data_IF_377464989187
#
_entry.id   IF_377464989187
#
_cell.length_a   1.000
_cell.length_b   1.000
_cell.length_c   1.000
_cell.angle_alpha   90.00
_cell.angle_beta   90.00
_cell.angle_gamma   90.00
#
_symmetry.space_group_name_H-M   'P 1'
#
loop_
_entity.id
_entity.type
_entity.pdbx_description
1 polymer ?
#
# COMPACT_ATOMS: atom_id res chain seq x y z
N UNK A 1 16.19 13.81 3.44
CA UNK A 1 16.12 12.99 4.84
C UNK A 1 15.75 13.93 5.87
N UNK A 2 15.18 13.42 7.08
CA UNK A 2 14.63 14.88 7.89
C UNK A 2 14.77 14.17 9.11
N UNK A 3 15.51 14.73 10.08
CA UNK A 3 16.08 14.23 11.50
C UNK A 3 14.42 15.05 12.28
N UNK A 4 13.89 14.40 12.88
CA UNK A 4 12.53 14.90 13.90
C UNK A 4 13.02 15.23 14.99
N UNK A 5 14.15 14.80 15.19
CA UNK A 5 14.76 14.80 16.96
C UNK A 5 15.34 16.49 16.97
N UNK A 6 16.36 16.72 15.59
CA UNK A 6 17.09 17.81 15.96
C UNK A 6 16.59 18.63 14.63
N UNK A 7 15.28 18.68 13.89
CA UNK A 7 15.11 19.14 12.45
C UNK A 7 15.65 19.20 11.49
N UNK A 8 16.94 18.87 11.65
CA UNK A 8 18.18 19.11 10.86
C UNK A 8 17.59 17.90 9.35
N UNK A 9 17.79 18.64 8.53
CA UNK A 9 17.46 17.89 6.88
C UNK A 9 18.94 17.81 6.01
N UNK A 10 18.80 16.71 5.28
CA UNK A 10 19.71 16.64 3.98
C UNK A 10 18.17 16.83 3.03
N UNK A 11 18.72 17.91 1.99
CA UNK A 11 17.54 17.39 0.64
C UNK A 11 18.57 17.70 -0.86
N UNK A 12 18.52 17.12 -1.31
CA UNK A 12 19.08 16.42 -2.93
C UNK A 12 17.63 16.40 -3.48
N UNK A 13 17.62 17.40 -4.64
CA UNK A 13 16.95 17.73 -5.83
C UNK A 13 14.89 16.98 -5.08
N UNK A 14 14.78 17.56 -4.21
CA UNK A 14 13.64 17.55 -3.05
C UNK A 14 12.16 17.85 -4.00
N UNK A 15 12.35 18.38 -4.68
CA UNK A 15 11.20 19.05 -5.46
C UNK A 15 10.88 18.59 -7.04
N UNK A 16 12.02 17.64 -6.91
CA UNK A 16 11.90 17.12 -8.67
C UNK A 16 11.34 16.05 -8.58
N UNK A 17 10.19 15.93 -10.04
CA UNK A 17 9.25 15.05 -9.81
C UNK A 17 9.92 13.62 -10.40
N UNK A 18 9.79 11.94 -9.94
CA UNK A 18 10.32 10.76 -9.88
C UNK A 18 9.23 9.81 -10.27
N UNK A 19 8.94 8.69 -11.19
CA UNK A 19 8.94 7.73 -10.87
C UNK A 19 8.40 6.71 -9.67
N UNK A 20 7.07 6.91 -9.10
CA UNK A 20 7.45 6.61 -7.67
C UNK A 20 7.14 4.76 -7.63
N UNK A 21 7.22 4.29 -8.66
CA UNK A 21 7.53 2.45 -8.78
C UNK A 21 6.91 2.16 -7.33
N UNK A 22 7.15 1.18 -6.58
CA UNK A 22 6.57 0.64 -5.60
C UNK A 22 6.18 1.18 -4.58
N UNK A 23 6.73 2.93 -3.94
CA UNK A 23 6.80 4.10 -2.74
C UNK A 23 5.02 4.44 -3.06
N UNK A 24 4.25 4.44 -4.00
CA UNK A 24 3.09 4.54 -4.28
C UNK A 24 2.16 4.11 -3.30
N UNK A 25 2.63 2.65 -3.10
CA UNK A 25 1.30 1.73 -2.54
C UNK A 25 1.46 2.77 -0.58
N UNK A 26 2.64 3.34 0.14
CA UNK A 26 2.28 4.02 1.17
C UNK A 26 1.23 4.64 1.32
N UNK A 27 0.97 6.30 0.57
CA UNK A 27 -0.18 6.98 0.18
C UNK A 27 -1.37 6.01 0.13
N UNK A 28 -1.35 4.84 -0.50
CA UNK A 28 -2.89 4.16 -1.08
C UNK A 28 -3.19 3.19 0.56
N UNK A 29 -1.92 2.79 0.97
CA UNK A 29 -2.04 2.35 2.46
C UNK A 29 -2.96 3.61 2.94
N UNK A 30 -2.32 4.37 3.02
CA UNK A 30 -3.13 5.79 4.32
C UNK A 30 -4.38 5.80 4.00
N UNK A 31 -4.68 6.23 2.48
CA UNK A 31 -6.05 6.40 2.14
C UNK A 31 -7.29 5.27 2.59
N UNK A 32 -6.45 4.04 2.31
CA UNK A 32 -7.69 2.84 2.94
C UNK A 32 -7.55 3.17 4.44
N UNK A 33 -6.43 3.41 5.11
CA UNK A 33 -6.88 2.70 6.36
C UNK A 33 -7.36 4.97 7.06
N UNK A 34 -7.46 5.73 6.59
CA UNK A 34 -8.50 6.68 6.60
C UNK A 34 -9.78 6.67 6.45
N UNK A 35 -9.85 6.00 5.42
CA UNK A 35 -11.42 5.13 5.44
C UNK A 35 -12.03 4.13 6.45
N UNK A 36 -10.90 3.59 6.58
CA UNK A 36 -11.44 2.90 8.07
C UNK A 36 -11.83 3.73 9.35
N UNK A 37 -10.91 4.29 9.31
CA UNK A 37 -10.57 5.53 10.59
C UNK A 37 -12.29 6.15 10.66
N UNK A 38 -12.62 6.65 9.25
CA UNK A 38 -13.98 7.35 9.15
C UNK A 38 -15.40 6.37 8.80
N UNK A 39 -14.60 4.82 9.19
CA UNK A 39 -15.81 4.12 9.26
C UNK A 39 -16.19 3.70 7.61
N UNK A 40 -15.92 4.30 6.86
CA UNK A 40 -16.72 3.97 5.41
C UNK A 40 -15.81 2.80 4.51
N UNK A 41 -15.19 2.22 5.49
CA UNK A 41 -14.70 1.02 5.30
C UNK A 41 -14.24 -0.18 6.18
N UNK A 42 -13.99 -1.34 6.46
CA UNK A 42 -13.58 -1.95 7.68
C UNK A 42 -12.45 -2.69 6.91
N UNK A 43 -11.77 -3.35 8.14
CA UNK A 43 -10.37 -3.87 7.60
C UNK A 43 -10.55 -5.51 7.59
N UNK A 44 -12.03 -5.88 7.84
CA UNK A 44 -12.24 -7.24 7.11
C UNK A 44 -13.75 -7.22 6.58
N UNK A 45 -13.43 -5.78 5.49
CA UNK A 45 -14.03 -5.96 4.00
C UNK A 45 -13.59 -6.86 3.35
N UNK A 46 -13.85 -7.97 2.59
CA UNK A 46 -13.00 -8.34 1.74
C UNK A 46 -13.37 -8.40 0.14
N UNK A 47 -12.17 -8.82 -1.09
CA UNK A 47 -12.15 -8.47 -2.13
C UNK A 47 -11.71 -9.51 -2.56
N UNK A 48 -12.81 -10.02 -3.48
CA UNK A 48 -12.28 -11.30 -4.47
C UNK A 48 -11.17 -10.92 -5.45
N UNK A 49 -10.46 -11.72 -5.82
CA UNK A 49 -9.79 -11.48 -6.76
C UNK A 49 -10.29 -11.81 -8.45
N UNK A 50 -9.64 -11.58 -9.24
CA UNK A 50 -10.18 -12.12 -10.63
C UNK A 50 -8.86 -11.83 -11.55
N UNK A 51 -8.65 -12.43 -12.28
CA UNK A 51 -7.39 -12.75 -13.42
C UNK A 51 -7.20 -11.60 -14.61
N UNK A 52 -7.99 -10.45 -14.31
CA UNK A 52 -8.07 -9.23 -14.89
C UNK A 52 -7.30 -8.17 -14.00
N UNK A 53 -7.25 -8.76 -12.59
CA UNK A 53 -6.07 -8.05 -11.61
C UNK A 53 -4.48 -8.33 -11.37
N UNK A 54 -4.40 -9.48 -12.32
CA UNK A 54 -2.97 -10.08 -11.85
C UNK A 54 -2.28 -9.20 -12.79
N UNK A 55 -1.40 -8.70 -11.83
CA UNK A 55 -0.35 -7.79 -12.21
C UNK A 55 0.95 -8.47 -12.22
N UNK A 56 2.11 -8.57 -12.91
CA UNK A 56 3.71 -8.82 -13.00
C UNK A 56 4.64 -8.15 -11.82
N UNK A 57 5.56 -9.17 -11.38
CA UNK A 57 6.37 -8.45 -10.41
C UNK A 57 6.77 -9.32 -9.50
N UNK A 58 7.19 -9.49 -8.03
CA UNK A 58 7.31 -10.19 -7.01
C UNK A 58 6.12 -10.49 -6.22
N UNK A 59 4.87 -10.25 -6.16
CA UNK A 59 4.14 -9.62 -4.86
C UNK A 59 3.37 -11.09 -4.43
N UNK A 60 3.42 -11.20 -2.98
CA UNK A 60 3.05 -12.29 -2.40
C UNK A 60 1.77 -13.24 -2.87
N UNK A 61 1.00 -12.34 -3.34
CA UNK A 61 -0.45 -12.69 -4.06
C UNK A 61 -0.43 -13.89 -4.71
N UNK A 62 0.64 -13.92 -5.49
CA UNK A 62 1.06 -14.68 -6.82
C UNK A 62 1.45 -16.16 -6.11
N UNK A 63 1.85 -16.45 -5.26
CA UNK A 63 1.93 -17.96 -4.57
C UNK A 63 0.54 -18.12 -3.19
N UNK A 64 -0.34 -17.31 -3.16
CA UNK A 64 -1.97 -17.46 -2.59
C UNK A 64 -2.81 -18.72 -3.37
N UNK A 65 -3.80 -18.76 -2.35
CA UNK A 65 -4.72 -19.26 -3.04
C UNK A 65 -5.73 -17.99 -3.11
N UNK A 66 -6.03 -17.75 -4.60
CA UNK A 66 -6.79 -16.25 -4.94
C UNK A 66 -8.10 -16.56 -4.93
N UNK A 67 -8.35 -18.02 -4.83
CA UNK A 67 -10.07 -18.78 -5.12
C UNK A 67 -11.15 -17.53 -3.74
N UNK A 68 -10.02 -17.48 -2.86
CA UNK A 68 -11.03 -17.40 -1.34
C UNK A 68 -10.97 -15.55 -1.63
N UNK A 69 -11.81 -15.03 -1.11
CA UNK A 69 -11.76 -13.26 -0.57
C UNK A 69 -10.45 -13.15 0.31
N UNK A 70 -10.17 -11.96 0.15
CA UNK A 70 -9.06 -11.69 1.07
C UNK A 70 -9.45 -10.05 1.89
N UNK A 71 -9.36 -10.21 3.05
CA UNK A 71 -9.38 -8.90 3.51
C UNK A 71 -8.76 -7.49 3.07
N UNK A 72 -9.04 -6.55 3.54
CA UNK A 72 -8.51 -5.49 3.14
C UNK A 72 -7.15 -5.12 3.66
N UNK A 73 -7.66 -5.46 5.36
CA UNK A 73 -6.26 -5.89 6.26
C UNK A 73 -5.04 -6.58 5.55
N UNK A 74 -4.99 -7.24 4.99
CA UNK A 74 -4.02 -8.39 4.63
C UNK A 74 -3.53 -8.21 3.27
N UNK A 75 -4.10 -7.41 2.36
CA UNK A 75 -3.54 -7.03 1.20
C UNK A 75 -2.80 -5.43 1.14
N UNK A 76 -3.49 -4.80 2.24
CA UNK A 76 -2.67 -3.58 2.57
C UNK A 76 -0.96 -3.97 3.50
N UNK A 77 -1.23 -4.89 4.64
CA UNK A 77 0.20 -5.65 5.16
C UNK A 77 1.12 -6.14 4.21
N UNK A 78 0.49 -6.72 3.21
CA UNK A 78 1.17 -7.77 1.58
C UNK A 78 1.31 -6.54 0.89
N UNK A 79 0.88 -5.23 0.47
CA UNK A 79 1.17 -4.43 -0.49
C UNK A 79 2.70 -3.62 0.41
N UNK A 80 3.02 -3.68 1.53
CA UNK A 80 4.02 -3.08 2.31
C UNK A 80 5.54 -3.47 2.53
N UNK A 81 5.13 -4.78 2.45
CA UNK A 81 6.04 -6.48 2.80
C UNK A 81 7.22 -6.18 1.54
#
# INVERSE_FOLDING_TARGET
YYDISSGNTISINENKTFNAASTIKVPLAMIIYDQVGKGARKETDTLKFSEKNREGGTGILQDNNLSVPITISTLVEDALR
#
